data_IF_357443782419
#
_entry.id   IF_357443782419
#
_cell.length_a   1.000
_cell.length_b   1.000
_cell.length_c   1.000
_cell.angle_alpha   90.00
_cell.angle_beta   90.00
_cell.angle_gamma   90.00
#
_symmetry.space_group_name_H-M   'P 1'
#
loop_
_entity.id
_entity.type
_entity.pdbx_description
1 polymer ?
#
# COMPACT_ATOMS: atom_id res chain seq x y z
N UNK A 1 -9.45 24.08 -54.47
CA UNK A 1 -10.01 22.85 -53.74
C UNK A 1 -9.15 23.94 -52.38
N UNK A 2 -9.04 24.05 -50.90
CA UNK A 2 -8.61 24.42 -50.47
C UNK A 2 -8.16 23.20 -49.48
N UNK A 3 -7.11 22.89 -49.02
CA UNK A 3 -6.53 22.04 -47.93
C UNK A 3 -6.89 22.19 -46.49
N UNK A 4 -7.67 21.50 -46.12
CA UNK A 4 -7.98 22.25 -44.13
C UNK A 4 -6.67 22.00 -43.48
N UNK A 5 -6.40 22.61 -42.66
CA UNK A 5 -5.44 22.86 -41.15
C UNK A 5 -5.75 21.83 -40.55
N UNK A 6 -4.73 21.00 -40.05
CA UNK A 6 -5.40 20.14 -38.75
C UNK A 6 -5.27 21.35 -37.40
N UNK A 7 -6.04 21.30 -36.82
CA UNK A 7 -5.82 21.82 -35.36
C UNK A 7 -5.06 20.95 -34.57
N UNK A 8 -3.99 21.79 -33.91
CA UNK A 8 -2.94 20.92 -33.44
C UNK A 8 -4.06 20.97 -31.65
N UNK A 9 -4.04 19.13 -31.54
CA UNK A 9 -4.54 19.38 -29.75
C UNK A 9 -3.55 19.90 -28.82
N UNK A 10 -3.84 21.03 -28.12
CA UNK A 10 -2.84 21.10 -26.76
C UNK A 10 -3.23 20.25 -26.13
N UNK A 11 -2.20 19.10 -25.61
CA UNK A 11 -2.36 18.61 -25.31
C UNK A 11 -1.87 19.13 -23.56
N UNK A 12 -2.98 19.26 -22.65
CA UNK A 12 -2.95 19.73 -21.20
C UNK A 12 -2.26 18.59 -20.57
N UNK A 13 -0.65 19.41 -20.18
CA UNK A 13 0.11 18.61 -19.21
C UNK A 13 -0.34 18.97 -18.01
N UNK A 14 -1.08 17.97 -17.24
CA UNK A 14 -1.02 17.98 -15.67
C UNK A 14 0.26 18.09 -14.88
N UNK A 15 0.47 19.48 -14.29
CA UNK A 15 1.99 18.87 -13.37
C UNK A 15 1.90 17.52 -12.96
N UNK A 16 3.56 16.87 -12.69
CA UNK A 16 3.46 15.62 -11.90
C UNK A 16 3.37 16.37 -10.39
N UNK A 17 2.54 16.14 -9.87
CA UNK A 17 2.54 16.97 -8.20
C UNK A 17 4.18 16.74 -7.71
N UNK A 18 5.28 16.50 -7.42
CA UNK A 18 6.07 16.78 -6.95
C UNK A 18 6.06 16.63 -5.33
N UNK A 19 6.55 15.59 -4.37
CA UNK A 19 6.09 15.41 -3.27
C UNK A 19 7.06 16.38 -2.42
N UNK A 20 6.88 17.52 -1.20
CA UNK A 20 7.64 18.45 -0.80
C UNK A 20 8.90 17.87 -0.20
N UNK A 21 9.64 18.98 -0.43
CA UNK A 21 11.58 18.12 -0.18
C UNK A 21 11.37 17.62 1.47
N UNK A 22 12.01 16.91 1.60
CA UNK A 22 12.55 16.46 2.89
C UNK A 22 12.59 17.38 3.53
N UNK A 23 12.23 17.36 4.87
CA UNK A 23 12.80 18.93 5.82
C UNK A 23 12.70 17.61 7.44
N UNK A 24 13.76 17.70 8.32
CA UNK A 24 13.95 16.74 9.33
C UNK A 24 13.09 17.67 10.50
N UNK A 25 12.89 16.87 11.60
CA UNK A 25 12.17 17.30 12.61
C UNK A 25 11.22 18.20 12.78
N UNK A 26 10.32 18.14 11.52
CA UNK A 26 8.74 18.49 11.57
C UNK A 26 8.10 17.46 12.21
N UNK A 27 7.10 18.37 12.67
CA UNK A 27 6.07 17.36 13.45
C UNK A 27 5.19 16.12 12.86
N UNK A 28 5.05 15.52 13.23
CA UNK A 28 4.44 14.00 12.61
C UNK A 28 2.98 14.43 12.09
N UNK A 29 2.58 14.43 11.36
CA UNK A 29 1.29 14.84 10.89
C UNK A 29 -0.07 13.91 11.64
N UNK A 30 -1.31 14.41 11.94
CA UNK A 30 -1.81 13.85 13.08
C UNK A 30 -3.60 14.18 12.42
N UNK A 31 -3.56 15.40 11.45
CA UNK A 31 -5.54 15.19 10.34
C UNK A 31 -4.92 14.35 9.40
N UNK A 32 -5.79 13.83 8.40
CA UNK A 32 -5.98 13.75 7.00
C UNK A 32 -5.46 14.47 6.39
N UNK A 33 -5.61 15.82 6.46
CA UNK A 33 -5.23 16.96 5.45
C UNK A 33 -3.70 16.93 5.62
N UNK A 34 -3.25 16.52 6.79
CA UNK A 34 -1.52 16.78 6.91
C UNK A 34 -1.07 15.61 6.43
N UNK A 35 -1.92 14.10 6.24
CA UNK A 35 -1.26 13.09 5.94
C UNK A 35 -1.17 13.49 4.15
N UNK A 36 -2.10 13.92 4.03
CA UNK A 36 -2.06 14.06 1.80
C UNK A 36 -1.72 14.97 1.50
N UNK A 37 -0.84 15.93 2.25
CA UNK A 37 0.00 16.73 1.80
C UNK A 37 1.64 15.25 1.65
N UNK A 38 1.46 14.62 1.72
CA UNK A 38 2.81 13.45 1.40
C UNK A 38 2.14 12.70 0.85
N UNK A 39 0.95 12.72 0.10
CA UNK A 39 0.31 11.50 -1.05
C UNK A 39 1.54 10.87 -1.88
N UNK A 40 1.75 9.81 -1.96
CA UNK A 40 2.49 9.09 -2.69
C UNK A 40 2.00 7.84 -3.83
N UNK A 41 1.42 8.22 -5.25
CA UNK A 41 1.04 7.42 -6.11
C UNK A 41 1.71 6.01 -6.09
N UNK A 42 0.54 5.11 -6.08
CA UNK A 42 1.18 4.15 -5.88
C UNK A 42 0.26 2.95 -6.51
N UNK A 43 1.25 2.16 -7.22
CA UNK A 43 0.30 1.17 -8.18
C UNK A 43 0.62 -0.44 -8.15
N UNK A 44 -0.23 -1.68 -8.46
CA UNK A 44 0.39 -2.70 -8.11
C UNK A 44 1.16 -3.32 -10.00
N UNK A 45 2.42 -4.13 -8.86
CA UNK A 45 2.76 -4.42 -9.71
C UNK A 45 2.78 -6.01 -10.16
N UNK A 46 2.29 -6.54 -11.41
CA UNK A 46 2.16 -7.51 -12.01
C UNK A 46 2.96 -8.62 -11.85
N UNK A 47 4.46 -8.32 -11.67
CA UNK A 47 5.58 -9.21 -11.42
C UNK A 47 5.84 -9.61 -10.08
N UNK A 48 5.21 -8.59 -9.16
CA UNK A 48 5.43 -9.68 -7.70
C UNK A 48 4.28 -10.30 -7.26
N UNK A 49 3.08 -10.05 -8.00
CA UNK A 49 1.60 -10.61 -7.53
C UNK A 49 1.28 -12.30 -7.37
N UNK A 50 1.39 -12.75 -6.62
CA UNK A 50 1.24 -14.40 -6.90
C UNK A 50 0.01 -14.70 -7.21
N UNK A 51 0.05 -15.87 -8.29
CA UNK A 51 -0.92 -15.90 -9.30
C UNK A 51 -2.21 -16.71 -8.89
N UNK A 52 -2.98 -16.26 -7.70
CA UNK A 52 -4.13 -16.11 -7.57
C UNK A 52 -5.08 -14.99 -7.27
N UNK A 53 -4.13 -14.09 -7.39
CA UNK A 53 -4.35 -12.61 -7.34
C UNK A 53 -4.78 -12.28 -8.85
N UNK A 54 -6.04 -11.33 -8.84
CA UNK A 54 -6.04 -10.72 -10.14
C UNK A 54 -5.73 -9.07 -9.88
N UNK A 55 -5.24 -8.52 -10.92
CA UNK A 55 -4.65 -7.16 -10.92
C UNK A 55 -5.41 -6.58 -11.54
N UNK A 56 -6.38 -5.36 -11.65
CA UNK A 56 -7.31 -4.67 -12.56
C UNK A 56 -7.26 -3.11 -12.38
N UNK A 57 -8.31 -2.52 -12.77
CA UNK A 57 -8.75 -1.02 -13.11
C UNK A 57 -7.76 -0.13 -12.92
N UNK A 58 -6.08 -0.45 -13.77
CA UNK A 58 -5.40 -0.14 -14.27
C UNK A 58 -4.47 -0.06 -13.35
N UNK A 59 -3.80 -1.47 -12.18
CA UNK A 59 -3.47 -1.53 -11.64
C UNK A 59 -3.29 -0.87 -10.08
N UNK A 60 -4.95 -0.49 -9.79
CA UNK A 60 -5.02 0.12 -8.33
C UNK A 60 -5.94 -0.28 -7.71
N UNK A 61 -6.69 -1.78 -8.53
CA UNK A 61 -7.17 -3.13 -7.62
C UNK A 61 -6.89 -4.34 -7.65
N UNK A 62 -6.43 -5.16 -6.90
CA UNK A 62 -6.57 -6.64 -6.52
C UNK A 62 -7.29 -7.21 -5.74
N UNK A 63 -7.66 -8.59 -6.23
CA UNK A 63 -8.85 -9.09 -5.84
C UNK A 63 -8.25 -10.46 -5.96
N UNK A 64 -8.70 -11.93 -4.76
CA UNK A 64 -8.88 -12.87 -4.76
C UNK A 64 -10.17 -13.74 -4.71
N UNK A 65 -11.47 -13.24 -6.02
CA UNK A 65 -12.50 -13.92 -5.88
C UNK A 65 -12.49 -15.51 -6.63
N UNK A 66 -11.88 -16.38 -6.86
CA UNK A 66 -12.03 -17.65 -7.38
C UNK A 66 -10.14 -18.31 -7.42
N UNK A 67 -10.42 -19.70 -7.20
CA UNK A 67 -9.09 -20.40 -7.63
C UNK A 67 -8.41 -19.84 -8.92
N UNK A 68 -9.21 -19.35 -9.90
CA UNK A 68 -8.11 -19.19 -11.04
C UNK A 68 -7.12 -19.03 -11.04
N UNK A 69 -6.18 -19.51 -11.54
CA UNK A 69 -4.49 -18.86 -11.74
C UNK A 69 -4.38 -17.87 -12.95
N UNK A 70 -4.21 -16.86 -12.43
CA UNK A 70 -3.84 -15.85 -13.31
C UNK A 70 -2.02 -16.36 -14.26
N UNK A 71 -2.39 -15.89 -15.49
CA UNK A 71 -1.51 -16.23 -16.56
C UNK A 71 -0.28 -15.84 -16.41
N UNK A 72 0.17 -14.70 -15.04
CA UNK A 72 1.36 -14.16 -15.16
C UNK A 72 2.34 -14.87 -15.43
N UNK A 73 3.31 -14.41 -15.96
CA UNK A 73 5.04 -15.28 -16.09
C UNK A 73 5.69 -15.73 -14.89
N UNK A 74 6.04 -16.88 -14.76
CA UNK A 74 7.14 -16.93 -13.93
C UNK A 74 8.23 -15.87 -13.45
N UNK A 75 8.68 -15.52 -12.51
CA UNK A 75 9.82 -14.24 -11.77
C UNK A 75 9.87 -14.28 -10.81
N UNK A 76 11.86 -14.33 -10.24
CA UNK A 76 12.11 -14.03 -8.91
C UNK A 76 11.41 -13.51 -8.00
N UNK A 77 11.32 -12.27 -8.90
CA UNK A 77 10.13 -11.32 -7.65
C UNK A 77 9.02 -11.68 -7.06
N UNK A 78 8.18 -13.13 -7.90
CA UNK A 78 6.87 -13.15 -7.36
C UNK A 78 6.77 -13.77 -6.20
N UNK A 79 5.90 -13.66 -5.60
CA UNK A 79 5.33 -14.52 -4.21
C UNK A 79 4.77 -15.87 -4.80
N UNK A 80 5.38 -16.95 -4.30
CA UNK A 80 4.70 -18.34 -4.60
C UNK A 80 3.83 -18.73 -3.81
N UNK A 81 3.91 -18.56 -2.61
CA UNK A 81 3.17 -19.34 -1.50
C UNK A 81 2.62 -18.46 -0.64
N UNK A 82 2.16 -17.17 -0.90
CA UNK A 82 1.46 -16.67 0.24
C UNK A 82 0.70 -15.75 -1.59
N UNK A 83 -0.73 -15.59 -0.80
CA UNK A 83 -1.56 -14.31 -1.91
C UNK A 83 -1.09 -13.07 -1.78
N UNK A 84 -0.27 -12.44 -1.77
CA UNK A 84 0.27 -11.80 -2.10
C UNK A 84 0.79 -10.55 -2.97
N UNK A 85 1.20 -9.42 -2.99
CA UNK A 85 1.32 -8.32 -4.16
C UNK A 85 2.37 -7.19 -3.77
N UNK A 86 3.14 -6.54 -4.65
CA UNK A 86 3.47 -4.89 -4.01
C UNK A 86 3.46 -4.06 -5.12
N UNK A 87 3.42 -2.94 -4.82
CA UNK A 87 3.29 -1.98 -5.59
C UNK A 87 4.54 -1.76 -6.45
N UNK A 88 4.70 -1.24 -7.73
CA UNK A 88 5.84 -0.43 -8.25
C UNK A 88 7.21 0.71 -7.63
N UNK A 89 6.25 0.88 -7.18
CA UNK A 89 7.03 2.24 -6.39
C UNK A 89 7.24 1.82 -5.16
N UNK A 90 8.68 2.14 -5.27
CA UNK A 90 9.28 1.78 -4.00
C UNK A 90 9.38 3.50 -4.09
N UNK A 91 9.58 3.63 -1.99
CA UNK A 91 10.30 4.66 -1.26
C UNK A 91 11.66 4.58 -0.80
N UNK A 92 12.47 5.47 -0.66
CA UNK A 92 13.61 5.63 -0.37
C UNK A 92 14.27 6.84 -0.21
N UNK A 93 14.47 7.26 1.36
CA UNK A 93 14.72 8.65 2.04
C UNK A 93 13.98 9.72 2.18
N UNK A 94 12.12 8.90 1.62
CA UNK A 94 10.96 10.44 1.37
C UNK A 94 10.33 10.02 2.52
N UNK A 95 9.34 10.55 2.99
CA UNK A 95 7.58 10.56 3.12
C UNK A 95 7.01 10.14 2.16
N UNK A 96 6.15 9.40 2.74
CA UNK A 96 4.94 8.58 1.98
C UNK A 96 3.81 8.22 2.63
N UNK A 97 2.40 8.85 1.60
CA UNK A 97 1.40 8.58 2.39
C UNK A 97 -0.01 8.05 1.38
N UNK A 98 -0.48 6.85 1.39
CA UNK A 98 -1.30 6.46 0.73
C UNK A 98 -2.89 5.96 1.33
N UNK A 99 -3.53 5.96 0.95
CA UNK A 99 -4.88 5.40 1.34
C UNK A 99 -5.46 4.19 0.41
N UNK A 100 -6.59 3.16 1.28
CA UNK A 100 -7.08 1.93 -0.01
C UNK A 100 -8.34 1.81 0.73
N UNK A 101 -9.13 1.58 0.18
CA UNK A 101 -10.19 0.51 0.46
C UNK A 101 -10.13 -0.60 0.30
N UNK A 102 -11.04 -1.87 1.13
CA UNK A 102 -10.91 -2.91 1.22
C UNK A 102 -11.82 -3.79 1.98
N UNK A 103 -12.34 -5.08 1.44
CA UNK A 103 -13.58 -5.53 2.01
C UNK A 103 -13.17 -6.87 2.23
N UNK A 104 -13.58 -7.52 3.32
CA UNK A 104 -12.69 -9.26 3.29
C UNK A 104 -11.52 -8.94 4.13
N UNK A 105 -10.93 -9.81 3.91
CA UNK A 105 -9.74 -10.57 4.73
C UNK A 105 -8.45 -9.49 3.89
N UNK A 106 -8.17 -8.63 4.06
CA UNK A 106 -7.29 -7.83 3.94
C UNK A 106 -5.91 -7.39 4.86
N UNK A 107 -4.48 -7.74 4.39
CA UNK A 107 -3.69 -7.38 5.38
C UNK A 107 -2.87 -6.07 4.27
N UNK A 108 -2.65 -4.73 4.98
CA UNK A 108 -2.02 -3.61 4.13
C UNK A 108 -0.52 -3.57 4.97
N UNK A 109 0.34 -3.00 4.28
CA UNK A 109 1.67 -3.09 4.55
C UNK A 109 2.68 -2.32 3.87
N UNK A 110 3.65 -2.31 4.39
CA UNK A 110 5.12 -1.91 3.96
C UNK A 110 6.29 -3.40 3.83
N UNK A 111 6.65 -3.40 2.70
CA UNK A 111 7.76 -4.55 2.68
C UNK A 111 8.88 -3.90 2.31
N UNK A 112 10.42 -4.15 3.14
CA UNK A 112 11.92 -4.19 2.55
C UNK A 112 12.01 -4.80 0.93
N UNK A 113 12.69 -3.99 1.01
CA UNK A 113 13.70 -4.71 -1.08
C UNK A 113 14.11 -6.46 -1.12
N UNK A 114 14.50 -6.71 0.49
CA UNK A 114 15.26 -7.99 1.04
C UNK A 114 14.40 -8.38 1.63
N UNK A 115 13.09 -8.12 1.93
CA UNK A 115 11.83 -9.28 2.30
C UNK A 115 12.01 -10.38 1.21
N UNK A 116 11.73 -11.66 2.06
CA UNK A 116 11.64 -12.95 1.56
C UNK A 116 10.54 -12.90 0.65
N UNK A 117 10.63 -13.53 -0.30
CA UNK A 117 9.08 -13.75 -1.40
C UNK A 117 8.44 -14.81 -1.78
N UNK A 118 9.16 -16.35 -1.17
CA UNK A 118 8.90 -17.56 -0.68
C UNK A 118 9.15 -18.34 0.37
N UNK A 119 8.27 -18.93 0.77
CA UNK A 119 8.14 -19.66 1.83
C UNK A 119 8.90 -20.66 1.79
N UNK A 120 9.95 -20.90 1.11
CA UNK A 120 10.66 -22.32 1.32
C UNK A 120 11.44 -22.90 2.93
N UNK A 121 12.33 -21.17 2.97
CA UNK A 121 13.25 -20.90 4.39
C UNK A 121 12.72 -20.67 5.32
N UNK A 122 12.25 -19.12 5.15
CA UNK A 122 11.73 -18.24 6.06
C UNK A 122 10.16 -18.07 5.87
N UNK A 123 9.78 -17.31 6.89
CA UNK A 123 7.76 -17.02 6.49
C UNK A 123 8.03 -15.88 5.38
N UNK A 124 7.51 -15.81 4.33
CA UNK A 124 7.35 -14.81 3.39
C UNK A 124 5.67 -13.73 3.28
N UNK A 125 4.93 -13.97 4.71
CA UNK A 125 3.52 -13.27 5.24
C UNK A 125 3.93 -12.04 5.52
N UNK A 126 3.37 -10.85 5.17
CA UNK A 126 3.28 -9.77 5.57
C UNK A 126 3.76 -9.26 6.92
N UNK A 127 4.20 -9.09 7.65
CA UNK A 127 4.56 -8.85 8.82
C UNK A 127 4.99 -10.75 9.68
N UNK A 128 5.12 -11.21 9.12
CA UNK A 128 5.68 -12.37 9.50
C UNK A 128 7.25 -12.46 9.22
N UNK A 129 8.17 -11.45 8.87
CA UNK A 129 9.78 -11.28 8.73
C UNK A 129 10.11 -9.95 9.63
N UNK A 130 11.17 -9.52 9.79
CA UNK A 130 12.23 -8.80 10.45
C UNK A 130 11.39 -7.41 8.88
N UNK A 131 11.28 -8.07 7.60
CA UNK A 131 11.33 -6.83 6.63
C UNK A 131 10.09 -6.19 6.40
N UNK A 132 9.13 -6.79 7.21
CA UNK A 132 7.73 -6.49 6.76
C UNK A 132 6.92 -5.98 7.78
N UNK A 133 6.12 -4.87 7.91
CA UNK A 133 4.67 -4.45 8.62
C UNK A 133 3.52 -4.68 8.14
N UNK A 134 2.84 -5.33 8.82
CA UNK A 134 1.01 -5.33 8.37
C UNK A 134 0.37 -5.24 9.29
N UNK A 135 -1.09 -4.11 8.46
CA UNK A 135 -2.30 -4.25 9.55
C UNK A 135 -3.42 -4.46 8.44
N UNK A 136 -4.27 -5.25 9.41
CA UNK A 136 -5.44 -5.79 8.74
C UNK A 136 -6.78 -5.94 9.58
N UNK A 137 -7.94 -6.18 9.15
CA UNK A 137 -8.76 -6.24 10.12
C UNK A 137 -9.62 -7.78 10.08
N UNK A 138 -9.34 -8.23 11.57
CA UNK A 138 -9.74 -9.49 12.23
C UNK A 138 -11.49 -9.99 11.96
N UNK A 139 -12.25 -8.80 11.53
CA UNK A 139 -13.56 -8.84 11.79
C UNK A 139 -14.21 -7.81 13.52
N UNK A 140 -13.39 -8.38 14.08
CA UNK A 140 -13.20 -7.59 15.60
C UNK A 140 -12.54 -6.82 16.38
N UNK A 141 -11.65 -6.36 15.91
CA UNK A 141 -10.42 -5.40 15.96
C UNK A 141 -9.55 -5.23 14.89
N UNK A 142 -8.27 -4.47 14.54
CA UNK A 142 -7.04 -4.01 13.94
C UNK A 142 -6.03 -5.12 14.28
N UNK A 143 -5.67 -5.73 13.64
CA UNK A 143 -4.00 -6.81 14.11
C UNK A 143 -2.93 -6.41 13.21
N UNK A 144 -1.71 -5.78 14.06
CA UNK A 144 -1.02 -5.41 13.32
C UNK A 144 0.67 -6.50 14.12
N UNK A 145 0.89 -6.79 12.36
CA UNK A 145 2.21 -7.24 12.23
C UNK A 145 3.45 -6.88 12.17
N UNK A 146 4.28 -7.48 12.84
CA UNK A 146 5.83 -7.27 12.43
C UNK A 146 6.79 -8.63 12.98
N UNK A 147 7.31 -9.32 12.27
CA UNK A 147 8.38 -10.03 12.76
C UNK A 147 7.50 -11.59 13.74
N UNK A 148 6.75 -12.03 12.67
CA UNK A 148 5.90 -13.05 13.31
C UNK A 148 4.81 -12.58 14.83
N UNK A 149 4.96 -11.92 15.13
CA UNK A 149 4.23 -11.18 16.59
C UNK A 149 3.13 -10.39 15.99
N UNK A 150 1.74 -10.46 16.66
CA UNK A 150 0.89 -9.55 16.25
C UNK A 150 0.75 -8.99 17.86
N UNK A 151 -0.15 -7.82 17.67
CA UNK A 151 -1.11 -7.21 18.62
C UNK A 151 -2.13 -6.28 17.98
N UNK A 152 -3.41 -6.71 18.88
CA UNK A 152 -5.09 -6.37 18.75
C UNK A 152 -4.78 -4.93 19.14
N UNK A 153 -5.46 -4.51 18.12
CA UNK A 153 -5.76 -2.74 18.70
C UNK A 153 -7.58 -2.37 18.77
N UNK A 154 -8.17 -2.02 19.42
CA UNK A 154 -9.56 -2.10 19.58
C UNK A 154 -9.74 -0.46 19.19
N UNK A 155 -10.37 -0.25 18.10
CA UNK A 155 -11.29 0.30 17.29
C UNK A 155 -12.18 -0.03 16.10
N UNK A 156 -13.08 1.13 16.18
CA UNK A 156 -14.23 0.67 15.18
C UNK A 156 -13.68 0.55 13.78
N UNK A 157 -14.58 -0.29 13.16
CA UNK A 157 -14.39 -0.66 11.91
C UNK A 157 -14.62 0.10 11.25
N UNK A 158 -13.45 0.06 9.82
CA UNK A 158 -13.53 1.51 8.85
C UNK A 158 -13.39 0.81 7.41
N UNK A 159 -13.74 1.29 6.43
CA UNK A 159 -13.53 0.61 5.05
C UNK A 159 -12.25 0.92 3.92
N UNK A 160 -11.80 1.79 4.86
CA UNK A 160 -10.46 2.94 4.85
C UNK A 160 -9.40 2.58 5.85
N UNK A 161 -8.12 1.79 5.15
CA UNK A 161 -6.66 2.16 5.69
C UNK A 161 -5.99 3.03 4.97
N UNK A 162 -5.54 3.50 5.94
CA UNK A 162 -3.86 4.88 5.24
C UNK A 162 -2.94 4.35 5.88
N UNK A 163 -1.62 4.39 5.02
CA UNK A 163 -0.59 4.25 5.40
C UNK A 163 0.38 5.38 5.39
N UNK A 164 1.34 6.02 6.59
CA UNK A 164 2.40 6.93 6.34
C UNK A 164 3.45 6.65 6.53
N UNK A 165 4.54 6.79 5.93
CA UNK A 165 5.66 6.21 6.43
C UNK A 165 6.67 7.61 6.14
N UNK A 166 8.00 7.80 7.18
CA UNK A 166 8.54 8.52 7.01
C UNK A 166 10.13 8.05 7.51
N UNK A 167 10.62 7.62 6.46
CA UNK A 167 11.81 6.60 6.12
C UNK A 167 13.10 7.19 6.97
N UNK A 168 13.42 8.29 6.73
CA UNK A 168 14.38 8.96 7.48
C UNK A 168 14.29 9.35 9.11
N UNK A 169 13.46 9.48 9.17
CA UNK A 169 12.74 9.22 10.48
C UNK A 169 12.20 8.18 11.45
N UNK A 170 12.45 7.03 10.19
CA UNK A 170 11.99 5.79 10.78
C UNK A 170 10.34 4.92 11.19
N UNK A 171 9.42 6.11 11.14
CA UNK A 171 8.21 5.25 11.22
C UNK A 171 7.66 5.30 9.71
N UNK A 172 6.83 4.60 10.65
CA UNK A 172 5.32 3.39 10.20
C UNK A 172 4.14 3.80 10.85
N UNK A 173 3.06 4.50 10.23
CA UNK A 173 2.11 4.66 10.85
C UNK A 173 0.98 3.82 10.25
N UNK A 174 -0.11 3.47 10.83
CA UNK A 174 -1.41 2.80 10.28
C UNK A 174 -2.12 3.34 10.55
N UNK A 175 -3.28 3.51 9.96
CA UNK A 175 -4.45 4.21 10.12
C UNK A 175 -6.02 3.74 9.78
N UNK A 176 -6.51 4.19 10.60
CA UNK A 176 -8.10 3.77 10.17
C UNK A 176 -8.83 5.71 9.41
N UNK A 177 -9.25 5.37 8.36
CA UNK A 177 -9.77 6.44 7.91
C UNK A 177 -11.31 7.14 7.94
N UNK A 178 -11.68 7.74 9.07
CA UNK A 178 -13.11 7.34 9.36
C UNK A 178 -14.30 8.77 8.99
N UNK A 179 -15.77 8.60 9.13
CA UNK A 179 -16.65 9.47 9.13
C UNK A 179 -16.84 9.12 7.52
N UNK A 180 -18.49 9.55 7.77
CA UNK A 180 -19.16 9.83 6.25
C UNK A 180 -18.69 10.56 5.35
N UNK A 181 -17.55 11.06 5.56
CA UNK A 181 -16.92 12.40 4.37
C UNK A 181 -15.44 12.23 4.50
N UNK A 182 -14.94 10.76 5.53
CA UNK A 182 -13.73 10.53 5.30
C UNK A 182 -12.40 11.66 5.45
N UNK A 183 -12.67 12.49 6.43
CA UNK A 183 -12.14 13.72 6.73
C UNK A 183 -11.19 13.28 8.13
N UNK A 184 -11.58 12.12 8.59
CA UNK A 184 -10.90 11.84 9.99
C UNK A 184 -10.12 10.99 9.85
N UNK A 185 -8.95 10.67 11.02
CA UNK A 185 -7.95 9.78 10.90
C UNK A 185 -7.72 9.17 12.48
N UNK A 186 -7.90 8.31 12.55
CA UNK A 186 -7.34 7.37 13.78
C UNK A 186 -6.25 5.98 14.00
N UNK A 187 -5.07 6.69 14.50
CA UNK A 187 -4.22 6.19 14.85
C UNK A 187 -4.14 4.66 15.50
N UNK A 188 -4.26 3.46 14.34
CA UNK A 188 -4.26 2.00 14.64
C UNK A 188 -2.67 1.56 15.31
N UNK A 189 -1.69 2.39 14.50
CA UNK A 189 -0.33 1.63 15.61
C UNK A 189 0.79 2.33 14.86
N UNK A 190 1.67 2.79 15.47
CA UNK A 190 2.88 3.14 15.01
C UNK A 190 4.53 2.34 15.49
N UNK A 191 4.44 2.01 14.18
CA UNK A 191 6.35 1.58 14.24
C UNK A 191 7.46 2.39 14.28
N UNK A 192 8.75 2.09 15.04
CA UNK A 192 9.59 2.69 14.85
C UNK A 192 10.99 1.88 14.37
N UNK A 193 11.16 1.76 13.34
CA UNK A 193 12.50 1.01 12.70
C UNK A 193 13.20 1.88 11.93
N UNK A 194 14.56 1.59 11.54
CA UNK A 194 15.62 1.84 10.53
C UNK A 194 15.33 1.19 9.05
N UNK A 195 15.47 2.28 8.42
CA UNK A 195 15.22 1.89 7.11
C UNK A 195 16.85 1.82 6.40
N UNK A 196 17.58 1.23 5.92
CA UNK A 196 18.68 1.13 4.74
C UNK A 196 18.56 0.94 3.38
N UNK A 197 17.07 0.49 3.50
CA UNK A 197 16.86 0.69 1.99
C UNK A 197 15.43 1.01 1.17
N UNK A 198 15.16 0.23 0.09
CA UNK A 198 14.20 0.44 -0.13
C UNK A 198 13.09 0.12 0.67
N UNK A 199 11.92 0.40 0.57
CA UNK A 199 10.64 -0.07 0.91
C UNK A 199 8.75 -0.37 0.03
N UNK A 200 8.56 -1.32 -0.36
CA UNK A 200 7.35 -1.36 -0.90
C UNK A 200 6.39 -1.06 -0.56
N UNK A 201 5.03 -0.66 -0.66
CA UNK A 201 3.79 -0.77 -0.23
C UNK A 201 3.30 -2.17 -0.68
N UNK A 202 2.67 -2.90 0.18
CA UNK A 202 2.24 -4.48 -0.26
C UNK A 202 0.78 -4.65 0.49
N UNK A 203 0.15 -5.57 -0.22
CA UNK A 203 -1.13 -6.06 0.17
C UNK A 203 -1.29 -7.53 -0.08
N UNK A 204 -1.71 -8.18 1.13
CA UNK A 204 -2.38 -9.92 1.23
C UNK A 204 -3.52 -9.92 1.77
N UNK A 205 -3.90 -10.66 0.18
CA UNK A 205 -5.36 -10.81 0.05
C UNK A 205 -5.97 -12.36 0.46
N UNK A 206 -6.96 -12.22 1.57
CA UNK A 206 -7.66 -13.41 1.42
C UNK A 206 -8.77 -14.02 0.48
N UNK A 207 -9.16 -15.02 0.82
CA UNK A 207 -10.08 -15.81 -0.44
C UNK A 207 -11.57 -14.87 -0.12
N UNK A 208 -12.31 -14.34 -1.47
CA UNK A 208 -13.35 -13.35 -1.36
C UNK A 208 -13.35 -12.09 -0.99
N UNK A 209 -12.58 -11.96 -1.31
CA UNK A 209 -11.67 -10.43 -0.69
C UNK A 209 -11.31 -9.78 -1.89
N UNK A 210 -10.88 -8.30 -1.25
CA UNK A 210 -10.25 -7.01 -2.26
C UNK A 210 -9.38 -6.41 -2.08
N UNK A 211 -8.52 -5.07 -2.44
CA UNK A 211 -7.97 -3.88 -2.05
C UNK A 211 -8.06 -3.33 -3.41
N UNK A 212 -8.24 -2.10 -3.35
CA UNK A 212 -7.82 -0.86 -4.15
C UNK A 212 -7.65 0.56 -3.52
N UNK A 213 -6.36 0.34 -4.31
CA UNK A 213 -5.56 1.95 -3.98
C UNK A 213 -6.74 3.18 -4.66
N UNK A 214 -6.52 4.03 -3.05
CA UNK A 214 -7.47 5.21 -3.55
C UNK A 214 -6.49 6.01 -4.41
N UNK A 215 -7.27 6.91 -5.07
CA UNK A 215 -6.55 8.45 -6.31
C UNK A 215 -6.73 9.37 -4.96
N UNK A 216 -5.78 9.92 -5.07
CA UNK A 216 -5.74 11.54 -4.03
C UNK A 216 -7.00 12.64 -3.87
N UNK A 217 -7.53 12.17 -5.16
CA UNK A 217 -8.56 13.62 -4.78
C UNK A 217 -10.00 12.57 -4.82
N UNK A 218 -9.81 11.65 -3.74
CA UNK A 218 -11.09 10.58 -3.59
C UNK A 218 -11.44 11.21 -1.98
#
# INVERSE_FOLDING_TARGET
>A
MPVPKKAGKKGNSAAEEKLPPYEPNIPEPTTRADFMKYWFPVSLDDKTAQKLLWISEGSSKVARTSDAVCPYPNRPERYQDSPQVLCKEGLMGIRGYWEVDYDGWVVVGVVAESAPRKGQEVPCGLGENKGSWGVGWSGSCYQVWHNGENIDVQLPPSRTMGVYVDLPAGVISFLSVEGDSEKEVRLIHKYKAKFEERIFPGFWIGTNSFCLIRKKDQ
#
